data_IF_785374710715
#
_entry.id   IF_785374710715
#
_cell.length_a   1.000
_cell.length_b   1.000
_cell.length_c   1.000
_cell.angle_alpha   90.00
_cell.angle_beta   90.00
_cell.angle_gamma   90.00
#
_symmetry.space_group_name_H-M   'P 1'
#
loop_
_entity.id
_entity.type
_entity.pdbx_description
1 polymer ?
#
# COMPACT_ATOMS: atom_id res chain seq x y z
N UNK A 1 16.62 -5.79 6.88
CA UNK A 1 16.40 -4.79 6.04
C UNK A 1 17.07 -4.48 4.75
N UNK A 2 18.36 -5.30 5.30
CA UNK A 2 19.12 -5.34 4.11
C UNK A 2 18.85 -5.99 2.37
N UNK A 3 17.97 -7.03 2.65
CA UNK A 3 17.41 -7.79 1.35
C UNK A 3 16.68 -7.06 0.58
N UNK A 4 15.96 -6.39 0.84
CA UNK A 4 14.88 -5.88 -0.22
C UNK A 4 15.04 -4.62 -1.04
N UNK A 5 16.29 -3.44 -0.13
CA UNK A 5 17.37 -2.40 -0.10
C UNK A 5 18.26 -3.27 -1.39
N UNK A 6 18.78 -4.22 -1.31
CA UNK A 6 19.60 -5.02 -2.39
C UNK A 6 18.77 -5.38 -3.64
N UNK A 7 17.90 -6.24 -3.62
CA UNK A 7 16.68 -6.34 -4.50
C UNK A 7 16.47 -4.86 -5.60
N UNK A 8 16.01 -3.94 -4.90
CA UNK A 8 15.80 -2.75 -5.30
C UNK A 8 17.09 -2.31 -6.47
N UNK A 9 18.50 -2.26 -5.25
CA UNK A 9 19.77 -1.26 -5.92
C UNK A 9 19.99 -2.21 -7.14
N UNK A 10 20.01 -4.01 -7.01
CA UNK A 10 20.85 -4.32 -8.12
C UNK A 10 18.95 -4.31 -9.27
N UNK A 11 18.53 -4.72 -9.25
CA UNK A 11 17.57 -4.84 -10.36
C UNK A 11 16.84 -3.75 -10.97
N UNK A 12 17.54 -2.06 -10.48
CA UNK A 12 16.99 -1.18 -10.42
C UNK A 12 15.71 -0.83 -11.23
N UNK A 13 15.35 -0.07 -12.37
CA UNK A 13 14.29 0.46 -12.83
C UNK A 13 13.83 -0.70 -13.51
N UNK A 14 14.43 -1.96 -13.80
CA UNK A 14 13.44 -2.70 -14.64
C UNK A 14 12.49 -3.69 -13.42
N UNK A 15 13.09 -3.77 -12.14
CA UNK A 15 12.17 -4.06 -11.00
C UNK A 15 10.45 -3.39 -10.98
N UNK A 16 11.40 -2.03 -11.03
CA UNK A 16 9.51 -0.97 -10.99
C UNK A 16 8.83 -1.21 -11.77
N UNK A 17 9.50 -1.52 -13.02
CA UNK A 17 8.28 -1.63 -14.02
C UNK A 17 7.46 -3.11 -13.60
N UNK A 18 8.29 -3.99 -13.23
CA UNK A 18 7.44 -5.15 -13.15
C UNK A 18 6.60 -5.56 -11.75
N UNK A 19 7.66 -5.07 -10.58
CA UNK A 19 6.60 -4.66 -9.24
C UNK A 19 7.08 -3.56 -8.63
N UNK A 20 5.48 -3.22 -8.30
CA UNK A 20 5.84 -2.09 -7.57
C UNK A 20 6.51 -2.14 -6.00
N UNK A 21 6.73 -1.40 -5.70
CA UNK A 21 7.98 -1.02 -4.34
C UNK A 21 7.51 -1.45 -3.22
N UNK A 22 6.19 -0.77 -3.03
CA UNK A 22 4.79 -1.39 -1.91
C UNK A 22 4.44 -2.79 -1.91
N UNK A 23 4.54 -3.53 -2.74
CA UNK A 23 4.48 -5.06 -3.49
C UNK A 23 5.27 -5.75 -2.58
N UNK A 24 6.80 -5.27 -3.17
CA UNK A 24 7.73 -5.92 -2.62
C UNK A 24 8.10 -5.66 -0.87
N UNK A 25 7.55 -4.67 -0.01
CA UNK A 25 7.68 -4.59 0.65
C UNK A 25 6.88 -5.27 1.92
N UNK A 26 5.32 -4.78 0.82
CA UNK A 26 4.77 -5.87 1.80
C UNK A 26 4.55 -7.56 1.91
N UNK A 27 5.46 -7.77 0.96
CA UNK A 27 5.49 -8.98 1.17
C UNK A 27 7.06 -9.17 2.10
N UNK A 28 7.63 -8.82 1.99
CA UNK A 28 8.63 -8.87 3.67
C UNK A 28 8.09 -8.51 4.42
N UNK A 29 7.12 -7.70 4.47
CA UNK A 29 6.33 -7.61 5.71
C UNK A 29 5.38 -8.63 6.65
N UNK A 30 5.09 -9.14 5.60
CA UNK A 30 3.85 -10.45 5.69
C UNK A 30 5.42 -11.31 6.13
N UNK A 31 6.44 -11.28 5.57
CA UNK A 31 7.12 -12.45 5.93
C UNK A 31 7.81 -12.47 7.33
N UNK A 32 7.95 -11.45 7.98
CA UNK A 32 8.21 -11.00 9.08
C UNK A 32 7.33 -11.23 10.16
N UNK A 33 5.75 -11.17 10.09
CA UNK A 33 4.39 -11.43 10.39
C UNK A 33 4.54 -13.34 10.74
N UNK A 34 4.90 -13.63 9.63
CA UNK A 34 4.87 -15.03 10.17
C UNK A 34 5.99 -15.43 10.80
N UNK A 35 7.45 -15.35 10.88
CA UNK A 35 8.12 -15.45 11.69
C UNK A 35 8.05 -15.07 13.05
N UNK A 36 7.02 -14.30 13.32
CA UNK A 36 6.86 -14.11 14.38
C UNK A 36 7.63 -12.60 15.03
N UNK A 37 8.23 -12.08 13.78
CA UNK A 37 9.51 -10.63 13.85
C UNK A 37 8.09 -9.65 14.12
N UNK A 38 7.83 -9.21 14.75
CA UNK A 38 6.96 -8.11 15.10
C UNK A 38 7.55 -6.86 14.93
N UNK A 39 8.65 -6.24 15.14
CA UNK A 39 9.23 -5.54 15.25
C UNK A 39 10.18 -5.62 13.56
N UNK A 40 11.00 -6.44 13.17
CA UNK A 40 11.39 -6.29 11.92
C UNK A 40 9.98 -5.59 10.79
N UNK A 41 8.81 -6.55 11.33
CA UNK A 41 7.85 -6.34 10.25
C UNK A 41 7.28 -4.80 10.27
N UNK A 42 7.40 -3.89 11.65
CA UNK A 42 7.06 -2.67 11.70
C UNK A 42 8.30 -1.70 10.89
N UNK A 43 9.50 -2.46 11.23
CA UNK A 43 10.59 -1.46 10.73
C UNK A 43 10.51 -1.37 9.04
N UNK A 44 10.35 -2.44 8.51
CA UNK A 44 9.89 -2.58 7.19
C UNK A 44 8.79 -1.44 6.71
N UNK A 45 7.61 -1.47 7.15
CA UNK A 45 6.76 -0.16 6.65
C UNK A 45 7.05 0.90 6.98
N UNK A 46 7.90 1.13 7.98
CA UNK A 46 8.29 2.69 8.49
C UNK A 46 9.65 2.56 7.46
N UNK A 47 10.25 1.65 6.77
CA UNK A 47 11.30 1.97 5.71
C UNK A 47 10.72 2.77 4.48
N UNK A 48 9.37 2.08 4.33
CA UNK A 48 8.75 2.09 2.85
C UNK A 48 7.97 3.22 2.86
N UNK A 49 7.68 4.31 4.21
CA UNK A 49 7.13 5.58 4.30
C UNK A 49 8.32 6.66 3.97
N UNK A 50 9.35 6.10 4.65
CA UNK A 50 10.58 7.17 4.35
C UNK A 50 11.00 6.85 2.88
N UNK A 51 10.91 6.02 1.99
CA UNK A 51 11.51 6.07 1.05
C UNK A 51 10.30 6.75 -0.27
N UNK A 52 8.79 6.50 0.41
CA UNK A 52 8.01 7.07 -0.65
C UNK A 52 6.91 7.92 0.78
N UNK A 53 7.36 9.26 1.06
CA UNK A 53 6.61 10.05 1.66
C UNK A 53 4.92 9.95 1.46
N UNK A 54 3.93 10.07 2.33
CA UNK A 54 2.45 9.63 1.93
C UNK A 54 2.21 8.69 1.38
N UNK A 55 2.75 7.78 1.44
CA UNK A 55 2.62 6.52 0.89
C UNK A 55 0.73 6.08 0.93
N UNK A 56 -0.24 5.89 0.41
CA UNK A 56 -1.08 5.15 0.69
C UNK A 56 -0.87 3.48 0.98
N UNK A 57 -0.85 3.06 2.34
CA UNK A 57 -0.72 2.03 3.01
C UNK A 57 -1.70 0.47 2.41
N UNK A 58 -2.91 1.27 2.53
CA UNK A 58 -4.08 0.31 2.34
C UNK A 58 -3.95 0.06 0.60
N UNK A 59 -3.19 0.35 -0.33
CA UNK A 59 -3.01 0.09 -1.67
C UNK A 59 -2.44 -1.32 -1.67
N UNK A 60 -1.25 -1.67 -0.90
CA UNK A 60 -0.26 -2.27 -0.60
C UNK A 60 -0.46 -3.79 0.51
N UNK A 61 -1.23 -3.22 1.33
CA UNK A 61 -0.76 -4.40 2.87
C UNK A 61 -2.58 -4.28 3.01
N UNK A 62 -2.44 -5.94 3.49
CA UNK A 62 -4.10 -6.80 4.13
C UNK A 62 -4.10 -5.54 4.81
N UNK A 63 -5.47 -4.89 5.52
CA UNK A 63 -6.04 -4.14 6.93
C UNK A 63 -5.70 -5.20 7.83
N UNK A 64 -5.30 -6.62 8.00
CA UNK A 64 -5.26 -7.66 9.19
C UNK A 64 -3.58 -7.38 9.71
N UNK A 65 -2.48 -7.16 8.36
CA UNK A 65 -1.45 -7.33 8.45
C UNK A 65 -1.13 -5.53 9.29
N UNK A 66 -1.81 -4.39 8.79
CA UNK A 66 -1.91 -3.00 9.25
C UNK A 66 -2.33 -2.86 10.90
N UNK A 67 -3.12 -3.82 10.92
CA UNK A 67 -4.01 -3.49 12.27
C UNK A 67 -2.95 -4.38 13.45
N UNK A 68 -2.10 -5.81 13.11
CA UNK A 68 -1.14 -6.70 14.11
C UNK A 68 -0.12 -5.54 14.28
N UNK A 69 0.26 -5.00 13.40
CA UNK A 69 1.67 -3.80 13.46
C UNK A 69 1.05 -2.41 14.11
N UNK A 70 -0.08 -2.25 14.72
CA UNK A 70 -0.80 -0.98 14.96
C UNK A 70 -0.46 0.19 14.35
N UNK A 71 -0.74 0.07 13.17
CA UNK A 71 -1.42 1.15 12.44
C UNK A 71 -3.23 1.46 11.91
N UNK A 72 -3.44 2.49 12.70
CA UNK A 72 -4.81 2.49 12.29
C UNK A 72 -4.95 3.54 11.02
N UNK A 73 -5.87 2.67 10.15
CA UNK A 73 -6.09 3.72 8.90
C UNK A 73 -7.45 4.15 9.61
N UNK A 74 -7.00 6.19 8.91
CA UNK A 74 -8.23 6.71 8.98
C UNK A 74 -8.73 6.52 7.28
N UNK A 75 -10.03 5.40 7.52
CA UNK A 75 -10.88 5.57 6.17
C UNK A 75 -11.53 6.60 5.68
N UNK A 76 -10.63 7.65 4.95
CA UNK A 76 -11.35 8.99 4.24
C UNK A 76 -12.06 8.03 3.17
N UNK A 77 -13.19 7.70 3.35
CA UNK A 77 -14.33 7.33 2.13
C UNK A 77 -14.41 8.43 1.79
N UNK A 78 -13.62 8.23 0.41
CA UNK A 78 -14.04 9.04 -1.24
C UNK A 78 -15.69 9.09 -0.89
N UNK A 79 -16.68 10.07 -0.19
CA UNK A 79 -17.39 10.39 -0.75
C UNK A 79 -17.24 10.77 -2.10
N UNK A 80 -18.21 9.84 -2.88
CA UNK A 80 -18.48 9.70 -4.77
C UNK A 80 -19.55 10.72 -4.32
N UNK A 81 -18.66 11.41 -5.15
CA UNK A 81 -19.77 12.67 -5.67
C UNK A 81 -20.53 12.37 -6.42
N UNK A 82 -21.73 11.37 -6.41
CA UNK A 82 -22.72 10.44 -7.11
C UNK A 82 -23.68 12.35 -7.37
N UNK A 83 -23.17 12.99 -8.17
CA UNK A 83 -24.58 13.84 -8.75
C UNK A 83 -24.90 13.22 -9.52
N UNK A 84 -25.99 12.82 -9.23
CA UNK A 84 -27.22 12.66 -9.83
C UNK A 84 -27.06 13.66 -10.95
N UNK A 85 -26.19 13.27 -12.07
CA UNK A 85 -27.22 14.04 -13.17
C UNK A 85 -27.80 13.61 -13.83
N UNK A 86 -29.38 14.82 -13.65
CA UNK A 86 -30.41 14.18 -13.97
C UNK A 86 -30.33 13.77 -15.44
N UNK A 87 -30.76 13.07 -15.76
CA UNK A 87 -30.93 12.23 -17.25
C UNK A 87 -32.63 12.52 -17.46
N UNK A 88 -32.55 14.30 -18.13
CA UNK A 88 -34.14 14.61 -18.22
C UNK A 88 -34.63 13.87 -19.36
N UNK A 89 -35.39 13.48 -19.66
CA UNK A 89 -36.13 12.76 -20.54
C UNK A 89 -36.62 13.69 -21.34
N UNK A 90 -35.63 13.57 -23.07
CA UNK A 90 -36.02 14.35 -23.94
C UNK A 90 -36.92 13.42 -24.90
N UNK A 91 -38.58 13.33 -24.09
CA UNK A 91 -39.49 13.35 -24.91
C UNK A 91 -40.41 13.99 -25.33
N UNK A 92 -39.96 15.18 -26.56
CA UNK A 92 -40.68 16.08 -27.58
C UNK A 92 -41.32 15.34 -28.47
N UNK A 93 -42.59 14.75 -28.68
CA UNK A 93 -43.07 14.22 -30.49
C UNK A 93 -42.52 15.49 -31.76
#
# INVERSE_FOLDING_TARGET
>A
MQQVRQLLDSQGANLEQSVRRGDLFATITQHYINIGDTDKARASVEELKRLVPGINLAYYYNMDVLEVLGYKMKIQRQESSDKEDDIEELLSE
#
